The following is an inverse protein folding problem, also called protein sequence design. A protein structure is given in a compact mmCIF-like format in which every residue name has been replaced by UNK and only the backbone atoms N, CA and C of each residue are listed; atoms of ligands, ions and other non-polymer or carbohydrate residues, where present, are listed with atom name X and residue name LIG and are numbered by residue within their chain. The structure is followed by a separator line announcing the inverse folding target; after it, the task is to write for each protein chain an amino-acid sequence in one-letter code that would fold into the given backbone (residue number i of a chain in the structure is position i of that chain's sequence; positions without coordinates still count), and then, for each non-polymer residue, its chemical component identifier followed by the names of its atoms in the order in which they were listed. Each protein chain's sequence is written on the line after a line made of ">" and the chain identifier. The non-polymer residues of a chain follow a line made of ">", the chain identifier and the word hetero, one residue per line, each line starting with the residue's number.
data_IF_646037718300
#
_entry.id   IF_646037718300
#
_cell.length_a   1.000
_cell.length_b   1.000
_cell.length_c   1.000
_cell.angle_alpha   90.00
_cell.angle_beta   90.00
_cell.angle_gamma   90.00
#
_symmetry.space_group_name_H-M   'P 1'
#
loop_
_entity.id
_entity.type
_entity.pdbx_description
1 polymer ?
#
# COMPACT_ATOMS: atom_id res chain seq x y z
N UNK A 1 -13.28 5.25 -16.74
CA UNK A 1 -13.86 4.66 -15.70
C UNK A 1 -14.67 5.62 -14.94
N UNK A 2 -16.06 5.78 -14.97
CA UNK A 2 -16.73 6.62 -14.32
C UNK A 2 -16.27 7.13 -12.52
N UNK A 3 -16.70 8.04 -12.09
CA UNK A 3 -16.32 8.56 -10.90
C UNK A 3 -16.64 7.52 -9.71
N UNK A 4 -18.09 7.32 -10.36
CA UNK A 4 -19.24 6.03 -9.37
C UNK A 4 -17.98 4.81 -9.04
N UNK A 5 -17.92 4.36 -9.82
CA UNK A 5 -16.48 3.28 -10.03
C UNK A 5 -15.28 3.28 -9.23
N UNK A 6 -14.91 4.88 -9.31
CA UNK A 6 -13.93 4.75 -8.17
C UNK A 6 -13.85 4.81 -6.94
N UNK A 7 -15.26 5.03 -6.30
CA UNK A 7 -15.85 5.17 -4.93
C UNK A 7 -16.43 3.61 -4.34
N UNK A 8 -16.26 3.02 -3.64
CA UNK A 8 -17.03 2.01 -3.22
C UNK A 8 -16.72 1.46 -2.08
N UNK A 9 -17.62 1.34 -1.16
CA UNK A 9 -18.19 1.04 0.37
C UNK A 9 -18.23 -0.41 0.85
N UNK A 10 -17.97 -0.82 1.47
CA UNK A 10 -17.53 -2.14 1.95
C UNK A 10 -17.63 -2.05 3.60
N UNK A 11 -18.59 -3.35 3.57
CA UNK A 11 -19.32 -3.12 5.30
C UNK A 11 -18.85 -5.35 6.09
N UNK A 12 -18.59 -5.74 4.59
CA UNK A 12 -18.51 -6.98 5.23
C UNK A 12 -17.36 -7.91 5.14
N UNK A 13 -16.90 -8.12 6.14
CA UNK A 13 -15.84 -9.60 6.35
C UNK A 13 -15.80 -10.29 5.60
N UNK A 14 -16.31 -10.64 4.46
CA UNK A 14 -16.45 -12.07 3.94
C UNK A 14 -16.52 -11.38 2.29
N UNK A 15 -16.15 -10.17 2.19
CA UNK A 15 -15.79 -9.46 0.93
C UNK A 15 -14.64 -9.95 0.48
N UNK A 16 -14.59 -10.16 -1.18
CA UNK A 16 -13.57 -10.85 -1.96
C UNK A 16 -12.51 -9.92 -1.61
N UNK A 17 -12.83 -8.52 -2.35
CA UNK A 17 -11.74 -7.92 -2.26
C UNK A 17 -10.97 -7.82 -0.37
N UNK A 18 -11.82 -7.59 0.75
CA UNK A 18 -10.88 -7.78 1.95
C UNK A 18 -10.70 -9.02 2.09
N UNK A 19 -10.87 -9.85 1.62
CA UNK A 19 -9.86 -11.18 1.78
C UNK A 19 -8.66 -11.08 0.63
N UNK A 20 -8.51 -10.63 -0.27
CA UNK A 20 -7.31 -10.09 -0.77
C UNK A 20 -6.50 -9.25 -0.65
N UNK A 21 -7.06 -8.46 -0.43
CA UNK A 21 -6.00 -7.07 0.55
C UNK A 21 -5.35 -8.04 1.43
N UNK A 22 -5.99 -8.68 2.54
CA UNK A 22 -5.62 -9.43 3.64
C UNK A 22 -4.56 -10.37 3.62
N UNK A 23 -4.81 -11.06 2.32
CA UNK A 23 -3.90 -12.03 2.27
C UNK A 23 -2.85 -11.58 1.54
N UNK A 24 -2.68 -10.35 0.67
CA UNK A 24 -1.01 -9.80 0.89
C UNK A 24 0.18 -9.54 2.45
N UNK A 25 -0.72 -10.19 3.20
CA UNK A 25 0.38 -10.49 4.45
C UNK A 25 1.33 -11.87 3.96
N UNK A 26 0.75 -12.31 3.30
CA UNK A 26 1.46 -13.88 2.81
C UNK A 26 2.51 -13.47 1.50
N UNK A 27 3.28 -14.12 1.57
CA UNK A 27 4.33 -13.91 0.30
C UNK A 27 3.77 -14.09 -1.10
N UNK A 28 3.70 -15.30 -0.71
CA UNK A 28 2.85 -16.34 -1.65
C UNK A 28 1.47 -15.60 -2.61
N UNK A 29 1.12 -14.39 -1.82
CA UNK A 29 -0.13 -13.57 -2.57
C UNK A 29 0.18 -12.43 -2.74
N UNK A 30 1.56 -12.03 -2.22
CA UNK A 30 2.22 -10.52 -3.30
C UNK A 30 2.75 -11.38 -4.60
N UNK A 31 3.94 -12.24 -4.16
CA UNK A 31 4.44 -12.97 -5.22
C UNK A 31 3.67 -13.18 -6.57
N UNK A 32 2.33 -14.02 -6.15
CA UNK A 32 1.40 -13.99 -7.03
C UNK A 32 0.68 -13.15 -8.00
N UNK A 33 0.55 -11.72 -7.28
CA UNK A 33 -0.58 -10.77 -7.36
C UNK A 33 0.47 -9.44 -8.29
N UNK A 34 1.36 -9.32 -7.63
CA UNK A 34 2.58 -8.46 -7.93
C UNK A 34 2.37 -7.07 -6.88
N UNK A 35 1.65 -7.29 -6.10
CA UNK A 35 1.09 -6.54 -4.91
C UNK A 35 1.67 -6.75 -3.05
N UNK A 36 1.35 -5.07 -3.00
CA UNK A 36 2.08 -5.22 -1.38
C UNK A 36 1.00 -4.05 -0.67
N UNK A 37 0.61 -4.34 0.73
CA UNK A 37 -0.11 -3.52 1.84
C UNK A 37 0.71 -2.66 2.33
N UNK A 38 0.64 -1.33 2.38
CA UNK A 38 1.54 -0.42 3.28
C UNK A 38 0.11 -0.11 4.27
N UNK A 39 0.50 0.40 5.69
CA UNK A 39 -0.34 0.89 6.54
C UNK A 39 0.47 1.98 7.12
N UNK A 40 -0.86 3.13 7.01
CA UNK A 40 -0.54 4.94 7.47
C UNK A 40 -0.61 5.80 6.70
N UNK A 41 -1.05 6.58 6.49
CA UNK A 41 -0.91 7.91 5.79
C UNK A 41 0.44 8.65 5.51
N UNK A 42 1.38 8.18 6.51
CA UNK A 42 2.75 8.82 6.30
C UNK A 42 3.61 8.13 4.88
N UNK A 43 3.23 6.85 5.12
CA UNK A 43 4.09 5.77 3.83
C UNK A 43 2.87 6.02 3.37
N UNK A 44 2.19 6.44 2.17
CA UNK A 44 0.86 6.90 1.25
C UNK A 44 1.93 7.95 0.89
N UNK A 45 2.18 8.65 1.48
CA UNK A 45 2.29 9.99 1.48
C UNK A 45 4.03 10.10 0.69
N UNK A 46 5.12 9.64 1.27
CA UNK A 46 6.32 9.04 0.94
C UNK A 46 6.06 8.17 -0.26
N UNK A 47 5.50 7.27 -0.64
CA UNK A 47 5.05 6.35 -1.79
C UNK A 47 4.54 7.83 -3.23
N UNK A 48 3.65 8.21 -2.68
CA UNK A 48 3.36 9.77 -3.30
C UNK A 48 4.36 10.53 -3.90
N UNK A 49 5.29 11.04 -3.08
CA UNK A 49 6.21 12.30 -3.25
C UNK A 49 7.35 11.08 -4.27
N UNK A 50 7.20 10.13 -4.32
CA UNK A 50 7.79 8.78 -5.46
C UNK A 50 7.37 8.76 -7.12
N UNK A 51 6.46 9.69 -6.99
CA UNK A 51 5.68 9.41 -8.26
C UNK A 51 4.32 7.81 -8.38
N UNK A 52 4.37 7.55 -6.80
CA UNK A 52 3.69 6.30 -6.59
C UNK A 52 2.37 6.06 -6.20
N UNK A 53 1.55 6.27 -6.90
CA UNK A 53 0.00 5.87 -6.77
C UNK A 53 -0.25 4.56 -6.47
N UNK A 54 -1.12 4.54 -4.96
CA UNK A 54 -2.26 2.84 -4.68
C UNK A 54 -3.37 2.44 -5.90
N UNK A 55 -2.99 1.37 -5.95
CA UNK A 55 -4.03 0.83 -6.93
C UNK A 55 -5.17 0.77 -6.31
N UNK A 56 -5.09 1.17 -4.93
CA UNK A 56 -6.63 0.89 -3.97
C UNK A 56 -6.25 1.42 -2.77
N UNK A 57 -6.75 2.24 -2.42
CA UNK A 57 -6.59 3.11 -1.50
C UNK A 57 -8.37 2.92 0.05
N UNK A 58 -7.93 2.26 0.86
CA UNK A 58 -8.95 1.82 2.09
C UNK A 58 -8.62 2.75 3.16
N UNK A 59 -10.00 3.14 2.98
CA UNK A 59 -10.04 4.65 4.36
C UNK A 59 -11.28 4.25 5.07
N UNK A 60 -11.00 3.99 6.56
CA UNK A 60 -11.74 3.99 7.64
C UNK A 60 -13.16 5.17 7.38
N UNK A 61 -14.52 4.69 7.75
CA UNK A 61 -15.22 5.48 8.07
C UNK A 61 -14.97 6.46 9.24
N UNK A 62 -13.70 6.37 10.04
CA UNK A 62 -13.50 7.04 10.64
C UNK A 62 -12.59 7.91 10.55
N UNK A 63 -11.94 7.67 9.43
CA UNK A 63 -10.80 8.95 8.97
C UNK A 63 -10.83 10.28 8.93
N UNK A 64 -10.02 10.88 9.61
CA UNK A 64 -10.61 12.55 9.72
C UNK A 64 -9.91 13.05 8.72
N UNK A 65 -10.35 13.94 8.21
CA UNK A 65 -9.85 15.05 7.11
C UNK A 65 -8.56 15.89 7.18
N UNK A 66 -7.86 15.29 6.60
CA UNK A 66 -6.64 15.76 6.45
C UNK A 66 -5.55 15.67 4.70
N UNK A 67 -5.13 17.03 4.75
CA UNK A 67 -4.75 17.60 3.66
C UNK A 67 -3.74 16.33 2.41
N UNK A 68 -2.99 15.34 3.18
CA UNK A 68 -2.69 14.19 2.53
C UNK A 68 -3.55 12.81 2.64
N UNK A 69 -4.05 12.80 3.07
CA UNK A 69 -5.68 12.17 2.60
C UNK A 69 -6.05 12.46 1.47
N UNK A 70 -6.43 14.19 1.46
CA UNK A 70 -7.08 14.14 0.37
C UNK A 70 -6.09 13.92 -1.38
N UNK A 71 -4.82 14.22 -1.12
CA UNK A 71 -3.72 14.08 -2.14
C UNK A 71 -3.94 12.56 -2.46
N UNK A 72 -3.74 11.85 -1.26
CA UNK A 72 -4.24 10.43 -1.70
C UNK A 72 -4.89 10.01 -2.08
N UNK A 73 -5.93 10.30 -2.53
CA UNK A 73 -7.04 10.33 -2.89
C UNK A 73 -7.40 10.71 -4.47
N UNK A 74 -6.82 11.63 -4.50
CA UNK A 74 -7.54 12.60 -5.66
C UNK A 74 -5.42 12.04 -6.52
N UNK A 75 -4.60 11.24 -6.22
CA UNK A 75 -3.40 10.88 -6.78
C UNK A 75 -4.00 9.08 -7.24
N UNK A 76 -4.39 8.74 -6.14
CA UNK A 76 -5.25 7.08 -6.65
C UNK A 76 -6.15 7.03 -7.76
N UNK A 77 -7.00 7.83 -7.96
CA UNK A 77 -8.28 8.32 -8.99
C UNK A 77 -7.60 8.43 -10.46
N UNK A 78 -6.33 9.26 -10.08
CA UNK A 78 -5.67 9.92 -11.14
C UNK A 78 -4.95 9.13 -12.24
N UNK A 79 -4.54 7.96 -11.29
CA UNK A 79 -3.54 7.09 -11.63
C UNK A 79 -4.68 5.75 -11.78
N UNK A 80 -5.89 5.81 -12.07
CA UNK A 80 -7.10 4.21 -12.36
C UNK A 80 -7.30 3.96 -11.53
N UNK A 81 -6.79 4.43 -9.58
CA UNK A 81 -7.00 3.24 -8.76
C UNK A 81 -8.45 3.82 -8.03
N UNK A 82 -8.71 2.33 -7.04
CA UNK A 82 -10.07 2.61 -6.59
C UNK A 82 -10.37 3.26 -4.97
N UNK A 83 -10.72 3.79 -4.56
CA UNK A 83 -11.23 4.22 -3.15
C UNK A 83 -12.14 3.83 -2.77
N UNK A 84 -11.79 2.74 -1.38
CA UNK A 84 -12.45 1.85 -0.52
C UNK A 84 -13.03 2.35 0.65
N UNK A 85 -14.28 2.83 1.03
CA UNK A 85 -14.51 3.27 2.27
C UNK A 85 -15.01 1.84 2.61
N UNK A 86 -14.41 1.86 4.17
CA UNK A 86 -14.65 0.02 4.89
C UNK A 86 -15.03 0.81 6.55
N UNK A 87 -15.81 -0.05 7.21
CA UNK A 87 -15.60 -0.34 8.71
C UNK A 87 -14.45 -0.10 9.60
N UNK A 88 -14.31 0.03 10.38
CA UNK A 88 -13.45 -0.42 11.48
C UNK A 88 -13.00 -1.57 11.90
N UNK A 89 -13.61 -2.33 12.10
CA UNK A 89 -13.88 -3.88 11.63
C UNK A 89 -13.06 -4.17 10.59
N UNK A 90 -13.02 -4.03 9.46
CA UNK A 90 -12.48 -4.53 8.17
C UNK A 90 -11.12 -3.97 8.51
N UNK A 91 -10.76 -2.82 8.68
CA UNK A 91 -9.11 -2.44 9.26
C UNK A 91 -8.47 -3.09 10.26
N UNK A 92 -9.08 -4.06 11.36
CA UNK A 92 -8.85 -4.45 12.16
C UNK A 92 -8.52 -5.67 11.61
N UNK A 93 -9.34 -6.42 11.20
CA UNK A 93 -8.74 -7.54 10.33
C UNK A 93 -7.90 -7.53 9.33
N UNK A 94 -8.03 -6.63 8.38
CA UNK A 94 -6.80 -6.26 7.12
C UNK A 94 -5.09 -6.33 8.23
N UNK A 95 -5.19 -5.67 8.78
CA UNK A 95 -4.11 -4.88 9.82
C UNK A 95 -3.50 -6.16 10.65
N UNK A 96 -4.80 -6.75 11.67
CA UNK A 96 -3.93 -7.80 12.39
C UNK A 96 -3.68 -7.26 13.81
N UNK A 97 -4.28 -5.74 13.58
CA UNK A 97 -4.30 -4.82 15.13
C UNK A 97 -5.07 -4.54 15.69
N UNK A 98 -5.38 -4.19 16.95
CA UNK A 98 -6.21 -4.06 17.54
C UNK A 98 -6.19 -2.21 17.48
N UNK A 99 -5.58 -1.99 17.36
CA UNK A 99 -5.51 -0.11 16.89
C UNK A 99 -5.09 -0.03 15.33
N UNK A 100 -5.35 -0.70 13.93
CA UNK A 100 -5.30 -0.44 12.84
C UNK A 100 -4.85 1.08 12.56
N UNK A 101 -4.42 1.28 11.38
CA UNK A 101 -4.17 2.60 10.67
C UNK A 101 -5.55 2.81 10.34
N UNK A 102 -6.05 4.00 10.20
CA UNK A 102 -6.99 4.56 9.57
C UNK A 102 -7.30 4.59 7.74
N UNK A 103 -6.23 4.64 7.74
CA UNK A 103 -5.52 4.53 6.06
C UNK A 103 -4.85 3.47 5.34
N UNK A 104 -4.84 3.03 4.91
CA UNK A 104 -4.40 1.48 4.18
C UNK A 104 -4.08 1.70 2.70
N UNK A 105 -2.76 1.43 2.05
CA UNK A 105 -2.46 1.89 1.15
C UNK A 105 -2.50 0.06 0.13
N UNK A 106 -2.34 0.12 -1.17
CA UNK A 106 -2.34 -1.69 -2.24
C UNK A 106 -1.24 -0.70 -2.91
N UNK A 107 -0.09 -1.39 -3.20
CA UNK A 107 0.96 -0.46 -4.22
C UNK A 107 0.98 -2.27 -4.75
N UNK A 108 1.24 -1.61 -6.73
CA UNK A 108 2.23 -2.54 -7.46
C UNK A 108 3.66 -2.73 -6.78
N UNK A 109 4.25 -4.05 -6.62
CA UNK A 109 5.62 -4.24 -6.42
C UNK A 109 6.29 -4.18 -7.72
N UNK A 110 7.35 -2.82 -7.29
CA UNK A 110 8.36 -2.55 -8.62
C UNK A 110 9.48 -3.00 -8.67
N UNK A 111 10.24 -3.88 -9.06
CA UNK A 111 11.70 -4.15 -9.12
C UNK A 111 12.63 -3.56 -10.42
N UNK A 112 13.50 -3.20 -9.53
CA UNK A 112 14.40 -3.09 -11.44
C UNK A 112 14.98 -4.27 -11.39
N UNK A 113 15.27 -4.81 -12.49
CA UNK A 113 16.30 -5.70 -12.96
C UNK A 113 17.48 -5.63 -13.03
N UNK A 114 18.66 -6.62 -12.70
CA UNK A 114 19.77 -6.32 -12.60
C UNK A 114 20.31 -6.31 -13.68
N UNK A 115 20.07 -6.67 -14.67
CA UNK A 115 20.75 -5.92 -16.34
C UNK A 115 20.49 -4.41 -16.35
N UNK A 116 19.42 -4.21 -15.98
CA UNK A 116 19.39 -2.56 -16.17
C UNK A 116 20.10 -1.48 -15.24
N UNK A 117 20.36 -2.28 -13.83
CA UNK A 117 21.63 -1.31 -13.08
C UNK A 117 23.09 -1.19 -13.57
N UNK A 118 22.46 0.08 -13.81
CA UNK A 118 24.23 0.99 -14.42
C UNK A 118 24.48 1.52 -13.36
N UNK A 119 25.74 1.28 -12.74
CA UNK A 119 26.54 1.47 -11.76
C UNK A 119 27.24 2.95 -11.92
N UNK A 120 26.89 4.30 -11.21
CA UNK A 120 28.56 5.11 -11.70
C UNK A 120 29.18 4.85 -11.16
N UNK A 121 30.14 5.62 -11.52
CA UNK A 121 31.64 5.90 -11.29
C UNK A 121 31.92 5.94 -9.88
N UNK A 122 31.26 6.40 -9.12
CA UNK A 122 31.67 6.05 -7.48
C UNK A 122 30.32 5.80 -6.38
N UNK A 123 29.53 4.52 -7.37
CA UNK A 123 28.31 4.10 -6.46
C UNK A 123 29.29 3.32 -5.08
N UNK A 124 28.54 3.64 -4.00
CA UNK A 124 28.42 2.44 -2.86
C UNK A 124 27.16 1.86 -3.06
N UNK A 125 27.49 0.26 -2.83
CA UNK A 125 26.05 -0.65 -3.66
C UNK A 125 26.58 -1.79 -2.68
N UNK A 126 25.14 -1.89 -1.70
CA UNK A 126 25.09 -2.80 -0.35
C UNK A 126 24.43 -3.95 -0.93
N UNK A 127 24.69 -4.98 -1.34
CA UNK A 127 23.68 -6.31 -1.64
C UNK A 127 23.85 -6.89 0.03
N UNK A 128 22.61 -7.37 0.34
CA UNK A 128 21.77 -7.50 1.61
C UNK A 128 20.70 -9.15 1.04
N UNK A 129 21.46 -9.84 1.84
CA UNK A 129 20.99 -11.17 1.66
C UNK A 129 20.49 -12.35 2.83
N UNK A 130 18.92 -12.79 2.73
CA UNK A 130 18.48 -13.37 3.74
C UNK A 130 18.38 -12.04 5.41
N UNK A 131 18.12 -11.22 5.14
CA UNK A 131 17.61 -10.21 5.97
C UNK A 131 16.17 -10.82 6.76
N UNK A 132 16.18 -10.83 7.69
CA UNK A 132 14.84 -11.55 8.30
C UNK A 132 14.15 -10.46 9.29
N UNK A 133 14.22 -9.61 9.55
CA UNK A 133 13.85 -8.69 10.57
C UNK A 133 13.79 -7.17 9.62
N UNK A 134 12.90 -6.49 9.12
CA UNK A 134 12.51 -5.24 8.65
C UNK A 134 13.15 -4.04 9.59
N UNK A 135 13.21 -3.86 10.97
CA UNK A 135 13.77 -3.04 11.80
C UNK A 135 15.69 -3.19 11.50
N UNK A 136 15.96 -4.21 11.04
CA UNK A 136 17.08 -3.96 10.23
C UNK A 136 17.83 -3.34 9.60
N UNK A 137 17.07 -3.74 8.39
CA UNK A 137 16.64 -3.61 6.74
C UNK A 137 16.29 -2.01 6.84
N UNK A 138 15.59 -1.21 7.85
CA UNK A 138 15.31 -0.12 8.30
C UNK A 138 16.66 0.78 8.70
N UNK A 139 17.13 0.15 9.63
CA UNK A 139 18.66 0.70 9.99
C UNK A 139 20.09 0.95 9.00
N UNK A 140 19.57 -0.43 7.99
CA UNK A 140 21.01 0.04 7.37
C UNK A 140 20.47 1.36 5.51
N UNK A 141 19.44 1.03 5.33
CA UNK A 141 18.96 2.01 4.50
C UNK A 141 18.63 3.47 5.24
#
# INVERSE_FOLDING_TARGET
>A
MSAKEAYRVITSLTNDTVKGVRALHMRKERDLTGRFLAEGLKFIGEALDQGRAPVMLLVGEEARPHPLLDRAKAETIKAGGQIIVVTHAILEKISRRDNPQTVLGVFEQVYTPLDAIQPDAKPCWVALEQVRDPGNLGTII
#
